data_IF_995598574441
#
_entry.id   IF_995598574441
#
_cell.length_a   1.000
_cell.length_b   1.000
_cell.length_c   1.000
_cell.angle_alpha   90.00
_cell.angle_beta   90.00
_cell.angle_gamma   90.00
#
_symmetry.space_group_name_H-M   'P 1'
#
loop_
_entity.id
_entity.type
_entity.pdbx_description
1 polymer ?
#
# COMPACT_ATOMS: atom_id res chain seq x y z
N UNK A 1 5.26 -13.75 -16.51
CA UNK A 1 5.06 -12.47 -15.33
C UNK A 1 5.58 -10.84 -16.75
N UNK A 2 5.15 -10.16 -16.25
CA UNK A 2 5.50 -8.69 -17.15
C UNK A 2 6.64 -8.51 -16.33
N UNK A 3 7.82 -7.85 -17.32
CA UNK A 3 9.12 -7.60 -16.75
C UNK A 3 9.36 -6.37 -16.47
N UNK A 4 9.77 -5.56 -15.71
CA UNK A 4 10.15 -4.14 -15.11
C UNK A 4 9.01 -3.46 -14.42
N UNK A 5 9.55 -2.14 -14.05
CA UNK A 5 9.13 -1.56 -12.98
C UNK A 5 8.88 -0.24 -13.51
N UNK A 6 8.11 0.41 -12.85
CA UNK A 6 8.08 2.27 -13.25
C UNK A 6 9.69 2.89 -13.22
N UNK A 7 9.34 3.49 -14.10
CA UNK A 7 11.16 4.42 -13.64
C UNK A 7 10.90 5.80 -14.20
N UNK A 8 11.55 6.90 -14.11
CA UNK A 8 11.53 8.08 -14.26
C UNK A 8 11.23 8.58 -15.44
N UNK A 9 11.91 8.14 -16.46
CA UNK A 9 11.80 7.97 -17.88
C UNK A 9 10.11 7.70 -18.37
N UNK A 10 9.70 6.44 -18.02
CA UNK A 10 8.72 5.90 -17.99
C UNK A 10 7.32 6.60 -17.62
N UNK A 11 7.65 7.06 -16.28
CA UNK A 11 6.43 7.81 -15.61
C UNK A 11 6.40 9.27 -16.26
N UNK A 12 7.66 9.79 -16.67
CA UNK A 12 7.23 11.04 -17.09
C UNK A 12 6.90 11.29 -18.74
N UNK A 13 7.01 9.81 -19.46
CA UNK A 13 6.59 10.34 -20.58
C UNK A 13 5.11 9.60 -20.93
N UNK A 14 4.41 8.98 -19.61
CA UNK A 14 3.13 8.61 -19.46
C UNK A 14 2.29 10.05 -19.01
N UNK A 15 2.90 10.86 -18.19
CA UNK A 15 2.35 12.54 -18.10
C UNK A 15 2.65 13.18 -19.47
N UNK A 16 3.68 13.06 -19.66
CA UNK A 16 3.90 14.14 -21.22
C UNK A 16 2.30 13.58 -21.93
N UNK A 17 2.16 11.87 -22.36
CA UNK A 17 1.58 11.62 -23.07
C UNK A 17 -0.45 11.88 -23.17
N UNK A 18 -0.13 11.83 -21.63
CA UNK A 18 -1.58 12.33 -20.76
C UNK A 18 -2.16 13.41 -21.61
N UNK A 19 -3.65 13.24 -21.90
CA UNK A 19 -5.12 14.68 -21.76
C UNK A 19 -5.18 15.06 -20.77
N UNK A 20 -4.43 14.22 -19.26
CA UNK A 20 -4.52 15.10 -17.96
C UNK A 20 -3.80 16.47 -17.87
N UNK A 21 -4.19 17.66 -16.89
CA UNK A 21 -3.57 18.65 -16.92
C UNK A 21 -2.17 18.58 -16.29
N UNK A 22 -0.99 18.97 -16.49
CA UNK A 22 0.21 18.70 -15.78
C UNK A 22 0.28 18.80 -14.83
N UNK A 23 -0.02 19.92 -13.94
CA UNK A 23 -0.47 19.97 -12.51
C UNK A 23 -1.35 18.79 -12.08
N UNK A 24 -1.72 18.18 -12.27
CA UNK A 24 -2.30 16.63 -12.13
C UNK A 24 -1.17 15.62 -11.81
N UNK A 25 -0.02 16.17 -12.16
CA UNK A 25 1.22 14.52 -11.74
C UNK A 25 2.15 15.74 -11.01
N UNK A 26 2.57 14.45 -9.81
CA UNK A 26 4.16 15.67 -8.92
C UNK A 26 4.82 14.18 -8.87
N UNK A 27 5.99 14.93 -8.86
CA UNK A 27 7.67 14.26 -8.59
C UNK A 27 7.58 13.94 -7.24
N UNK A 28 7.88 12.41 -7.12
CA UNK A 28 8.27 11.94 -5.58
C UNK A 28 9.36 10.73 -6.10
N UNK A 29 10.03 10.29 -5.52
CA UNK A 29 11.38 9.69 -5.32
C UNK A 29 11.70 9.07 -7.03
N UNK A 30 11.74 10.76 -7.44
CA UNK A 30 12.29 10.61 -9.28
C UNK A 30 11.32 10.11 -10.09
N UNK A 31 9.97 9.63 -9.76
CA UNK A 31 8.98 9.21 -10.84
C UNK A 31 7.82 10.43 -10.57
N UNK A 32 7.35 10.43 -11.68
CA UNK A 32 6.42 11.79 -12.54
C UNK A 32 4.63 10.81 -11.84
N UNK A 33 3.94 10.62 -10.88
CA UNK A 33 2.99 10.14 -10.83
C UNK A 33 2.12 11.18 -10.46
N UNK A 34 0.78 10.47 -10.69
CA UNK A 34 -0.33 11.38 -10.93
C UNK A 34 -0.95 11.61 -9.94
N UNK A 35 -1.44 12.72 -8.94
CA UNK A 35 -1.78 13.12 -7.95
C UNK A 35 -3.45 12.64 -7.29
N UNK A 36 -4.32 11.39 -8.18
CA UNK A 36 -5.10 11.02 -7.87
C UNK A 36 -4.55 9.24 -8.72
N UNK A 37 -4.72 8.34 -7.42
CA UNK A 37 -4.75 7.02 -8.13
C UNK A 37 -5.84 6.13 -7.72
N UNK A 38 -5.89 5.26 -8.56
CA UNK A 38 -7.21 4.25 -8.34
C UNK A 38 -7.08 3.00 -7.36
N UNK A 39 -7.74 3.07 -6.12
CA UNK A 39 -8.02 2.20 -4.87
C UNK A 39 -8.52 0.91 -5.56
N UNK A 40 -8.57 -0.80 -5.04
CA UNK A 40 -9.21 -1.41 -5.36
C UNK A 40 -9.55 -2.48 -4.42
N UNK A 41 -10.13 -2.05 -2.96
CA UNK A 41 -10.77 -2.35 -1.96
C UNK A 41 -11.75 -3.05 -1.86
N UNK A 42 -12.84 -2.45 -2.59
CA UNK A 42 -14.38 -2.63 -2.60
C UNK A 42 -14.93 -3.66 -3.28
N UNK A 43 -15.78 -4.46 -3.42
CA UNK A 43 -16.50 -5.08 -4.59
C UNK A 43 -16.76 -6.71 -4.09
N UNK A 44 -17.81 -7.42 -4.37
CA UNK A 44 -17.96 -8.59 -4.12
C UNK A 44 -17.04 -9.69 -4.97
N UNK A 45 -16.29 -11.11 -4.56
CA UNK A 45 -15.42 -11.64 -5.14
C UNK A 45 -15.93 -12.37 -6.23
N UNK A 46 -16.48 -12.05 -6.98
CA UNK A 46 -17.76 -12.57 -8.19
C UNK A 46 -16.66 -12.01 -9.51
N UNK A 47 -16.87 -12.76 -10.14
CA UNK A 47 -16.59 -12.57 -12.19
C UNK A 47 -17.19 -11.14 -12.86
N UNK A 48 -18.13 -10.90 -11.96
CA UNK A 48 -18.83 -9.49 -12.88
C UNK A 48 -18.34 -8.32 -12.20
N UNK A 49 -17.97 -7.90 -10.68
CA UNK A 49 -17.02 -7.37 -10.05
C UNK A 49 -16.00 -7.21 -10.20
N UNK A 50 -15.20 -8.35 -10.86
CA UNK A 50 -14.06 -8.86 -11.26
C UNK A 50 -13.79 -8.25 -12.72
N UNK A 51 -15.17 -8.05 -13.29
CA UNK A 51 -14.87 -7.31 -15.30
C UNK A 51 -15.38 -5.83 -15.02
N UNK A 52 -16.17 -5.50 -14.00
CA UNK A 52 -16.30 -3.83 -13.98
C UNK A 52 -15.15 -3.20 -13.03
N UNK A 53 -14.26 -3.64 -12.06
CA UNK A 53 -12.65 -3.66 -11.46
C UNK A 53 -12.09 -2.80 -12.67
N UNK A 54 -11.79 -4.23 -13.34
CA UNK A 54 -10.46 -4.47 -14.63
C UNK A 54 -11.21 -3.52 -15.67
N UNK A 55 -12.27 -3.05 -15.81
CA UNK A 55 -12.42 -2.12 -16.80
C UNK A 55 -12.27 -0.81 -16.25
N UNK A 56 -12.67 -0.21 -14.94
CA UNK A 56 -12.62 0.44 -14.34
C UNK A 56 -10.97 1.01 -14.28
N UNK A 57 -10.26 0.10 -13.75
CA UNK A 57 -8.77 0.20 -14.03
C UNK A 57 -8.56 0.62 -15.08
N UNK A 58 -8.65 -0.10 -16.35
CA UNK A 58 -8.10 0.34 -17.87
C UNK A 58 -8.56 1.63 -17.88
N UNK A 59 -9.85 2.22 -17.62
CA UNK A 59 -9.86 3.74 -18.24
C UNK A 59 -9.79 4.19 -16.93
N UNK A 60 -8.81 4.62 -16.18
CA UNK A 60 -8.22 5.33 -14.89
C UNK A 60 -7.39 5.37 -15.61
N UNK A 61 -6.71 4.46 -16.60
CA UNK A 61 -4.88 4.50 -17.23
C UNK A 61 -5.56 5.69 -18.22
N UNK A 62 -6.00 5.11 -18.83
CA UNK A 62 -6.42 5.78 -20.58
C UNK A 62 -6.57 7.36 -19.96
N UNK A 63 -6.81 7.59 -18.91
CA UNK A 63 -7.58 8.97 -18.21
C UNK A 63 -6.46 9.68 -17.28
N UNK A 64 -5.44 9.07 -17.47
CA UNK A 64 -4.02 9.61 -16.92
C UNK A 64 -3.91 9.59 -15.44
N UNK A 65 -4.19 8.21 -14.97
CA UNK A 65 -3.65 7.76 -14.05
C UNK A 65 -3.10 6.72 -13.50
N UNK A 66 -1.66 7.24 -13.50
CA UNK A 66 -0.42 5.49 -13.35
C UNK A 66 -0.33 5.62 -12.19
N UNK A 67 -1.12 5.64 -11.11
CA UNK A 67 -1.24 4.84 -9.83
C UNK A 67 -1.68 3.99 -9.66
N UNK A 68 -1.66 2.74 -9.11
CA UNK A 68 -2.81 1.68 -9.11
C UNK A 68 -2.72 0.75 -7.47
N UNK A 69 -3.21 0.61 -6.72
CA UNK A 69 -3.35 0.72 -5.16
C UNK A 69 -4.13 -0.61 -4.84
N UNK A 70 -3.42 -1.88 -4.46
CA UNK A 70 -4.09 -3.00 -4.17
C UNK A 70 -4.01 -3.66 -2.74
N UNK A 71 -4.03 -4.81 -2.33
CA UNK A 71 -3.33 -5.58 -1.50
C UNK A 71 -4.02 -7.04 -1.84
N UNK A 72 -3.31 -7.96 -1.10
CA UNK A 72 -3.40 -9.40 -1.40
C UNK A 72 -4.88 -9.28 -1.06
N UNK A 73 -5.42 -9.21 0.45
CA UNK A 73 -6.48 -9.53 1.25
C UNK A 73 -7.66 -8.53 0.43
N UNK A 74 -7.57 -7.72 -0.25
CA UNK A 74 -8.10 -7.01 -1.11
C UNK A 74 -9.59 -8.50 -2.53
N UNK A 75 -10.72 -8.36 -2.15
CA UNK A 75 -11.49 -9.44 -3.00
C UNK A 75 -10.69 -11.18 -2.55
N UNK A 76 -10.24 -11.16 -1.25
CA UNK A 76 -9.72 -11.98 -1.63
C UNK A 76 -8.79 -12.59 -2.71
N UNK A 77 -8.06 -11.66 -2.50
CA UNK A 77 -6.95 -12.19 -3.85
C UNK A 77 -6.94 -11.53 -5.30
N UNK A 78 -8.53 -11.63 -5.26
CA UNK A 78 -9.04 -11.29 -6.45
C UNK A 78 -9.12 -9.90 -7.81
N UNK A 79 -8.70 -9.08 -6.30
CA UNK A 79 -8.20 -7.46 -6.58
C UNK A 79 -6.54 -7.25 -7.08
N UNK A 80 -5.73 -8.09 -6.91
CA UNK A 80 -4.76 -7.94 -7.72
C UNK A 80 -4.45 -8.38 -8.85
N UNK A 81 -5.11 -9.92 -9.03
CA UNK A 81 -5.47 -10.54 -10.24
C UNK A 81 -5.94 -9.68 -11.20
N UNK A 82 -7.43 -8.85 -10.81
CA UNK A 82 -8.13 -8.18 -11.90
C UNK A 82 -7.22 -6.83 -12.25
N UNK A 83 -5.85 -5.80 -11.30
CA UNK A 83 -5.34 -5.54 -11.35
C UNK A 83 -4.11 -6.03 -12.31
N UNK A 84 -3.83 -7.20 -12.61
CA UNK A 84 -2.71 -7.66 -13.19
C UNK A 84 -3.14 -8.07 -14.46
N UNK A 85 -4.59 -8.51 -14.73
CA UNK A 85 -5.58 -8.25 -16.07
C UNK A 85 -5.28 -7.23 -16.76
N UNK A 86 -5.94 -6.34 -15.70
CA UNK A 86 -5.87 -4.87 -16.55
C UNK A 86 -4.53 -4.36 -17.24
N UNK A 87 -3.20 -4.28 -16.20
CA UNK A 87 -2.17 -4.03 -17.26
C UNK A 87 -1.84 -4.80 -18.07
N UNK A 88 -2.03 -6.40 -17.90
CA UNK A 88 -1.60 -6.86 -19.26
C UNK A 88 -1.93 -6.55 -20.57
N UNK A 89 -2.92 -6.65 -20.32
CA UNK A 89 -4.22 -5.94 -21.95
C UNK A 89 -4.08 -4.71 -21.83
N UNK A 90 -3.29 -3.53 -21.10
CA UNK A 90 -3.29 -2.99 -21.75
C UNK A 90 -1.84 -2.62 -22.46
N UNK A 91 -0.92 -2.68 -21.82
CA UNK A 91 0.66 -3.60 -22.88
C UNK A 91 0.24 -3.96 -23.88
N UNK A 92 -0.64 -5.64 -24.09
CA UNK A 92 -0.57 -6.21 -25.26
C UNK A 92 -1.58 -5.18 -26.21
N UNK A 93 -2.69 -4.55 -25.65
CA UNK A 93 -3.16 -3.43 -27.20
C UNK A 93 -2.28 -2.18 -27.05
N UNK A 94 -0.89 -2.55 -26.86
CA UNK A 94 -0.11 -1.04 -27.08
C UNK A 94 -0.69 0.24 -26.25
N UNK A 95 -1.20 0.26 -25.49
CA UNK A 95 -1.28 1.29 -25.08
C UNK A 95 -0.70 2.09 -23.90
N UNK A 96 0.15 1.20 -23.11
CA UNK A 96 1.42 1.82 -22.15
C UNK A 96 2.09 0.56 -22.09
N UNK A 97 3.06 0.75 -21.71
CA UNK A 97 4.48 0.30 -21.23
C UNK A 97 4.77 -0.11 -19.59
N UNK A 98 5.31 -1.07 -19.04
CA UNK A 98 5.15 -1.76 -17.59
C UNK A 98 5.77 -0.31 -17.00
N UNK A 99 6.66 0.14 -17.56
CA UNK A 99 7.41 1.18 -16.42
C UNK A 99 6.90 2.51 -16.77
N UNK A 100 6.24 2.75 -17.46
CA UNK A 100 5.20 3.54 -17.52
C UNK A 100 4.19 4.35 -16.24
N UNK A 101 3.91 2.73 -15.33
CA UNK A 101 2.81 2.53 -13.97
C UNK A 101 3.08 2.04 -13.14
N UNK A 102 2.79 2.84 -11.92
CA UNK A 102 3.49 2.19 -10.16
C UNK A 102 2.00 1.68 -9.62
N UNK A 103 2.80 0.42 -9.16
CA UNK A 103 1.79 -0.28 -8.78
C UNK A 103 1.96 -0.94 -7.05
N UNK A 104 1.06 -0.12 -6.34
CA UNK A 104 1.32 -0.86 -4.80
C UNK A 104 0.22 -2.30 -4.38
N UNK A 105 0.88 -2.74 -3.78
CA UNK A 105 0.17 -3.88 -2.79
C UNK A 105 0.54 -3.58 -1.04
N UNK A 106 -0.18 -4.49 -0.53
CA UNK A 106 0.46 -4.58 0.55
C UNK A 106 0.14 -6.26 1.26
N UNK A 107 0.92 -6.38 1.93
CA UNK A 107 1.00 -7.90 2.63
C UNK A 107 1.04 -7.84 4.13
N UNK A 108 0.70 -8.55 5.26
CA UNK A 108 0.32 -8.55 6.51
C UNK A 108 -1.08 -8.79 6.98
N UNK A 109 -2.26 -8.51 6.54
CA UNK A 109 -3.39 -9.50 6.48
C UNK A 109 -3.41 -11.15 6.05
N UNK A 110 -3.88 -11.58 6.66
CA UNK A 110 -4.28 -13.18 6.51
C UNK A 110 -5.69 -13.09 5.76
N UNK A 111 -5.52 -13.73 4.71
CA UNK A 111 -6.44 -13.92 3.19
C UNK A 111 -6.78 -15.39 3.25
N UNK A 112 -7.99 -15.60 2.73
CA UNK A 112 -7.87 -17.04 1.96
C UNK A 112 -7.94 -16.59 -0.05
N UNK A 113 -8.11 -17.30 -0.69
CA UNK A 113 -8.28 -17.12 -1.92
C UNK A 113 -9.80 -17.25 -2.32
N UNK A 114 -10.22 -16.23 -3.05
CA UNK A 114 -11.47 -15.93 -3.43
C UNK A 114 -12.17 -16.88 -4.08
N UNK A 115 -11.34 -17.76 -5.15
CA UNK A 115 -11.42 -18.86 -5.85
C UNK A 115 -11.13 -20.15 -5.40
N UNK A 116 -11.17 -20.33 -3.91
CA UNK A 116 -10.68 -21.48 -3.18
C UNK A 116 -12.54 -22.12 -2.53
N UNK A 117 -12.72 -23.59 -2.66
CA UNK A 117 -14.20 -23.60 -2.57
C UNK A 117 -14.18 -23.98 -0.95
N UNK A 118 -12.91 -23.55 0.16
CA UNK A 118 -12.98 -23.96 1.26
C UNK A 118 -13.52 -22.17 2.23
N UNK A 119 -13.64 -22.74 3.32
CA UNK A 119 -13.71 -21.65 4.14
C UNK A 119 -12.55 -21.37 4.61
N UNK A 120 -12.57 -19.83 4.93
CA UNK A 120 -11.58 -19.38 5.29
C UNK A 120 -10.85 -19.49 6.53
N UNK A 121 -11.07 -20.28 7.41
CA UNK A 121 -10.21 -20.71 8.58
C UNK A 121 -9.46 -22.41 8.07
N UNK A 122 -10.12 -23.03 7.45
CA UNK A 122 -9.89 -24.54 6.37
C UNK A 122 -8.54 -24.00 5.39
N UNK A 123 -8.58 -22.79 4.52
CA UNK A 123 -7.59 -22.20 3.67
C UNK A 123 -6.80 -21.90 4.38
N UNK A 124 -6.78 -21.23 5.42
CA UNK A 124 -5.95 -20.95 6.50
C UNK A 124 -5.01 -21.90 7.16
N UNK A 125 -5.55 -22.90 7.35
CA UNK A 125 -4.93 -24.20 7.90
C UNK A 125 -3.66 -25.14 7.02
N UNK A 126 -4.40 -25.27 5.71
CA UNK A 126 -3.85 -26.12 5.09
C UNK A 126 -2.86 -25.11 4.32
N UNK A 127 -3.17 -24.14 4.01
CA UNK A 127 -2.01 -23.05 3.17
C UNK A 127 -0.78 -22.78 3.96
N UNK A 128 -1.13 -22.48 5.46
CA UNK A 128 -0.32 -21.54 6.13
C UNK A 128 -0.18 -22.32 7.57
N UNK A 129 -0.86 -22.99 8.57
CA UNK A 129 -0.56 -23.65 9.34
C UNK A 129 -0.31 -25.29 9.67
N UNK A 130 -0.52 -26.07 8.35
CA UNK A 130 -0.20 -27.29 7.80
C UNK A 130 1.32 -27.22 7.58
N UNK A 131 1.93 -26.27 6.42
CA UNK A 131 3.28 -26.26 6.17
C UNK A 131 4.10 -25.51 7.11
N UNK A 132 3.62 -25.05 7.87
CA UNK A 132 4.38 -24.42 8.81
C UNK A 132 4.98 -22.93 8.58
N UNK A 133 4.12 -22.20 7.73
CA UNK A 133 4.39 -21.03 7.20
C UNK A 133 4.17 -20.29 8.61
N UNK A 134 3.06 -20.51 8.83
CA UNK A 134 2.32 -19.44 10.56
C UNK A 134 2.29 -20.65 11.29
N UNK A 135 2.81 -20.13 12.76
CA UNK A 135 2.56 -20.91 14.15
C UNK A 135 1.80 -20.00 14.75
N UNK A 136 1.28 -21.45 15.95
CA UNK A 136 0.09 -20.71 16.71
C UNK A 136 0.84 -19.42 17.64
N UNK A 137 -0.11 -18.62 17.81
CA UNK A 137 0.07 -17.04 18.06
C UNK A 137 0.83 -15.86 17.12
N UNK A 138 1.00 -16.52 15.72
CA UNK A 138 1.90 -15.49 14.68
C UNK A 138 0.65 -15.07 14.42
N UNK A 139 -0.51 -15.42 14.33
CA UNK A 139 -1.94 -14.67 13.53
C UNK A 139 -2.83 -13.62 14.87
N UNK A 140 -2.73 -12.69 14.78
CA UNK A 140 -3.01 -11.63 15.88
C UNK A 140 -4.92 -12.03 15.74
N UNK A 141 -5.54 -11.52 16.61
CA UNK A 141 -7.02 -11.34 16.77
C UNK A 141 -7.55 -10.04 15.67
N UNK A 142 -7.00 -9.51 14.81
CA UNK A 142 -7.27 -8.98 13.70
C UNK A 142 -6.74 -9.73 12.11
N UNK A 143 -6.77 -10.82 12.55
CA UNK A 143 -6.71 -11.74 11.12
C UNK A 143 -4.70 -10.49 10.19
N UNK A 144 -3.77 -10.37 11.93
CA UNK A 144 -2.51 -9.96 11.03
C UNK A 144 -1.62 -10.69 11.35
N UNK A 145 -0.62 -10.74 10.31
CA UNK A 145 0.84 -11.87 10.73
C UNK A 145 1.76 -11.17 9.62
N UNK A 146 3.16 -10.77 10.83
CA UNK A 146 3.74 -9.87 9.66
C UNK A 146 5.41 -10.71 10.00
N UNK A 147 5.35 -12.01 10.38
CA UNK A 147 6.40 -12.89 10.80
C UNK A 147 6.88 -13.45 9.36
N UNK A 148 8.26 -13.16 9.17
CA UNK A 148 9.35 -13.15 7.35
C UNK A 148 8.82 -13.95 6.44
N UNK A 149 8.17 -15.69 7.62
CA UNK A 149 7.86 -16.79 6.41
C UNK A 149 6.92 -16.05 5.54
N UNK A 150 5.73 -16.04 6.42
CA UNK A 150 4.21 -15.48 5.79
C UNK A 150 4.29 -14.42 5.28
N UNK A 151 5.40 -13.21 5.09
CA UNK A 151 5.98 -12.49 4.30
C UNK A 151 6.03 -12.60 3.27
N UNK A 152 7.28 -13.68 3.08
CA UNK A 152 7.65 -14.26 1.82
C UNK A 152 6.44 -14.79 0.88
N UNK A 153 6.18 -15.90 1.72
CA UNK A 153 4.68 -16.44 1.10
C UNK A 153 3.79 -15.32 0.28
N UNK A 154 3.05 -14.49 0.85
CA UNK A 154 2.42 -13.59 0.56
C UNK A 154 2.53 -12.19 -0.80
N UNK A 155 4.14 -12.18 -0.71
CA UNK A 155 4.67 -11.81 -1.67
C UNK A 155 4.88 -12.38 -2.74
N UNK A 156 4.96 -13.33 -2.97
CA UNK A 156 5.18 -14.69 -4.04
C UNK A 156 4.32 -14.89 -4.58
N UNK A 157 2.82 -14.70 -3.30
CA UNK A 157 1.84 -15.05 -4.08
C UNK A 157 1.24 -13.18 -4.91
N UNK A 158 1.53 -12.09 -4.44
CA UNK A 158 1.33 -11.11 -4.89
C UNK A 158 1.82 -10.86 -6.42
N UNK A 159 3.26 -11.42 -6.69
CA UNK A 159 3.51 -11.22 -7.85
C UNK A 159 2.70 -12.20 -8.88
N UNK A 160 2.33 -13.43 -8.31
CA UNK A 160 1.57 -14.59 -9.32
C UNK A 160 0.45 -13.83 -9.82
N UNK A 161 -0.57 -13.48 -8.56
CA UNK A 161 -1.64 -12.66 -9.04
C UNK A 161 -1.40 -11.34 -9.91
N UNK A 162 -0.84 -10.62 -9.51
CA UNK A 162 -0.65 -9.11 -10.03
C UNK A 162 0.72 -9.42 -11.55
N UNK A 163 0.90 -10.98 -11.78
CA UNK A 163 2.09 -11.43 -12.68
C UNK A 163 2.47 -10.17 -12.91
N UNK A 164 3.60 -9.83 -11.92
CA UNK A 164 5.10 -8.42 -12.23
C UNK A 164 6.00 -9.93 -11.58
N UNK A 165 7.06 -9.50 -12.21
CA UNK A 165 7.99 -9.62 -11.91
C UNK A 165 8.93 -8.48 -10.64
N UNK A 166 8.21 -7.68 -10.37
CA UNK A 166 8.69 -6.43 -9.84
C UNK A 166 7.88 -5.54 -9.19
N UNK A 167 7.36 -5.58 -8.06
CA UNK A 167 6.03 -5.03 -7.28
C UNK A 167 6.90 -3.39 -7.26
N UNK A 168 6.14 -2.43 -7.91
CA UNK A 168 6.95 -0.89 -7.02
C UNK A 168 6.92 -0.47 -5.94
N UNK A 169 5.79 -0.94 -5.32
CA UNK A 169 5.71 -0.55 -3.91
C UNK A 169 4.87 -1.32 -2.63
N UNK A 170 6.04 -1.95 -2.00
CA UNK A 170 5.26 -3.21 -1.02
C UNK A 170 4.64 -2.84 0.28
N UNK A 171 3.55 -2.19 0.88
CA UNK A 171 3.13 -1.85 1.86
C UNK A 171 2.78 -3.01 3.05
N UNK A 172 3.81 -2.53 3.76
CA UNK A 172 3.34 -3.43 5.21
C UNK A 172 2.00 -3.00 5.69
N UNK A 173 1.17 -3.92 6.24
CA UNK A 173 -0.46 -3.26 5.92
C UNK A 173 -0.70 -3.49 7.41
N UNK A 174 -1.10 -2.34 8.37
CA UNK A 174 -1.89 -1.83 9.40
C UNK A 174 -0.86 -2.73 10.67
N UNK A 175 0.39 -2.54 10.78
CA UNK A 175 0.82 -3.45 11.56
C UNK A 175 1.07 -3.44 12.66
N UNK A 176 0.98 -2.01 13.04
CA UNK A 176 0.77 -1.38 14.40
C UNK A 176 -0.43 -1.91 15.11
N UNK A 177 -1.69 -1.54 14.26
CA UNK A 177 -3.05 -1.67 14.51
C UNK A 177 -3.21 -3.49 14.75
N UNK A 178 -2.88 -3.99 13.92
CA UNK A 178 -2.84 -5.83 14.19
C UNK A 178 -1.96 -6.26 15.56
N UNK A 179 -1.06 -5.30 15.67
CA UNK A 179 -0.44 -6.26 16.74
C UNK A 179 -0.76 -5.62 18.12
N UNK A 180 -1.35 -4.96 18.58
CA UNK A 180 -1.53 -4.13 19.81
C UNK A 180 -1.47 -4.95 21.02
N UNK A 181 -1.56 -6.33 21.07
CA UNK A 181 -1.37 -7.22 22.15
C UNK A 181 0.42 -7.39 22.22
N UNK A 182 0.97 -7.14 21.57
CA UNK A 182 2.37 -7.63 21.54
C UNK A 182 3.16 -6.17 22.20
N UNK A 183 3.94 -6.81 22.89
CA UNK A 183 4.66 -5.42 23.72
C UNK A 183 5.76 -4.61 22.28
N UNK A 184 6.03 -3.42 22.61
CA UNK A 184 6.17 -2.38 22.08
C UNK A 184 7.72 -3.35 21.77
N UNK A 185 8.53 -3.10 22.39
CA UNK A 185 9.74 -3.40 21.69
C UNK A 185 10.11 -4.98 21.06
N UNK A 186 9.15 -5.66 21.30
CA UNK A 186 9.07 -6.70 20.49
C UNK A 186 8.24 -6.51 18.98
N UNK A 187 7.80 -5.66 19.11
CA UNK A 187 6.70 -5.02 17.71
C UNK A 187 8.10 -4.20 16.81
N UNK A 188 9.09 -3.43 17.33
CA UNK A 188 9.93 -2.81 17.08
C UNK A 188 10.88 -3.59 16.10
N UNK A 189 11.48 -4.77 17.50
CA UNK A 189 12.10 -5.50 16.49
C UNK A 189 11.42 -6.50 15.46
N UNK A 190 10.74 -6.74 15.31
CA UNK A 190 9.86 -7.53 14.39
C UNK A 190 10.28 -6.61 13.07
N UNK A 191 9.09 -5.29 13.38
CA UNK A 191 9.97 -4.59 12.41
C UNK A 191 10.92 -4.42 11.37
N UNK A 192 12.15 -4.13 12.83
CA UNK A 192 13.35 -4.37 11.56
C UNK A 192 13.52 -5.55 11.16
N UNK A 193 12.99 -6.97 11.71
CA UNK A 193 13.32 -7.88 10.41
C UNK A 193 12.10 -8.04 9.24
N UNK A 194 10.75 -7.05 9.10
CA UNK A 194 9.96 -6.61 8.23
C UNK A 194 11.12 -5.56 7.15
N UNK A 195 11.89 -4.94 7.79
CA UNK A 195 12.70 -3.71 6.93
C UNK A 195 13.79 -5.00 6.40
N UNK A 196 14.74 -6.24 6.94
CA UNK A 196 15.18 -6.30 6.41
C UNK A 196 15.03 -7.73 5.49
N UNK A 197 13.81 -8.34 5.26
CA UNK A 197 12.77 -8.55 4.52
C UNK A 197 12.87 -8.13 3.01
N UNK A 198 12.56 -6.79 3.73
CA UNK A 198 12.27 -6.25 2.28
C UNK A 198 13.37 -5.38 1.57
N UNK A 199 14.41 -5.22 2.07
CA UNK A 199 15.63 -4.44 1.62
C UNK A 199 16.55 -5.85 0.96
N UNK A 200 15.77 -7.24 1.50
CA UNK A 200 16.59 -8.54 0.81
C UNK A 200 15.63 -8.47 -0.58
N UNK A 201 14.34 -8.44 -0.69
CA UNK A 201 13.68 -8.36 -1.57
C UNK A 201 14.05 -7.02 -2.54
N UNK A 202 14.08 -5.79 -2.37
CA UNK A 202 14.64 -5.09 -3.14
C UNK A 202 16.24 -5.28 -3.79
N UNK A 203 17.22 -5.60 -3.14
CA UNK A 203 18.15 -6.00 -3.60
C UNK A 203 18.25 -7.38 -4.43
N UNK A 204 17.08 -8.49 -4.59
CA UNK A 204 16.94 -8.92 -5.43
C UNK A 204 16.36 -8.46 -6.79
N UNK A 205 15.44 -7.30 -6.74
CA UNK A 205 14.63 -6.84 -7.74
C UNK A 205 13.13 -6.91 -7.84
N UNK A 206 12.82 -8.24 -6.41
CA UNK A 206 11.34 -8.40 -6.32
C UNK A 206 10.64 -7.12 -6.39
N UNK A 207 10.85 -6.31 -5.45
CA UNK A 207 10.68 -5.23 -5.10
C UNK A 207 11.34 -3.52 -5.25
N UNK A 208 10.79 -2.15 -5.73
CA UNK A 208 11.56 -1.22 -5.91
C UNK A 208 11.79 -0.33 -4.38
N UNK A 209 10.30 -0.45 -3.70
CA UNK A 209 10.60 0.27 -2.47
C UNK A 209 9.24 -0.38 -1.46
N UNK A 210 9.56 0.28 -0.43
CA UNK A 210 8.46 -0.37 0.69
C UNK A 210 7.89 0.47 1.77
N UNK A 211 7.23 0.71 1.80
CA UNK A 211 6.23 1.59 3.04
C UNK A 211 5.42 1.12 4.27
N UNK A 212 4.68 1.73 5.15
CA UNK A 212 3.56 1.11 5.85
C UNK A 212 2.70 1.91 5.53
N UNK A 213 1.43 1.08 5.25
CA UNK A 213 -0.29 1.71 4.99
C UNK A 213 -0.55 1.27 6.05
N UNK A 214 -1.24 2.61 6.81
CA UNK A 214 -1.59 2.74 8.36
C UNK A 214 -2.99 3.44 8.69
N UNK A 215 -3.98 2.89 9.27
CA UNK A 215 -4.88 3.39 9.40
C UNK A 215 -4.85 4.30 10.83
N UNK A 216 -3.96 4.85 12.11
CA UNK A 216 -4.12 5.41 13.30
C UNK A 216 -3.09 5.86 13.11
N UNK A 217 -1.74 4.94 13.14
CA UNK A 217 -0.53 4.89 14.12
C UNK A 217 0.21 6.41 14.03
N UNK A 218 0.39 7.03 12.98
CA UNK A 218 0.66 7.97 12.33
C UNK A 218 -0.20 9.24 13.10
N UNK A 219 -1.52 9.27 13.06
CA UNK A 219 -2.34 10.38 13.46
C UNK A 219 -2.49 10.42 15.08
N UNK A 220 -2.04 9.82 15.55
CA UNK A 220 -3.11 9.39 16.89
C UNK A 220 -2.02 9.92 17.89
N UNK A 221 -2.33 10.35 19.37
CA UNK A 221 -1.41 11.47 20.14
C UNK A 221 -0.30 10.16 20.54
N UNK A 222 0.84 10.93 21.31
CA UNK A 222 1.82 10.39 21.45
C UNK A 222 1.88 9.37 22.56
N UNK A 223 0.76 9.47 23.89
CA UNK A 223 0.33 8.86 24.53
C UNK A 223 -0.39 7.63 24.47
N UNK A 224 -0.74 7.71 23.04
CA UNK A 224 -1.65 6.72 22.43
C UNK A 224 -0.48 5.31 21.98
N UNK A 225 -1.51 3.95 22.57
CA UNK A 225 -0.58 2.53 22.14
C UNK A 225 -0.41 2.37 21.19
N UNK A 226 -1.42 3.03 20.10
CA UNK A 226 -0.93 2.95 18.43
C UNK A 226 -0.19 3.73 18.14
N UNK A 227 0.51 4.63 18.99
CA UNK A 227 1.88 5.52 18.38
C UNK A 227 2.93 5.22 17.50
N UNK A 228 3.11 5.61 16.32
CA UNK A 228 4.28 5.54 15.52
C UNK A 228 4.77 6.35 15.03
N UNK A 229 6.06 7.12 15.63
CA UNK A 229 6.70 8.17 15.33
C UNK A 229 7.41 7.83 13.98
N UNK A 230 7.41 8.63 12.66
CA UNK A 230 8.22 8.45 11.29
C UNK A 230 9.45 8.47 11.93
N UNK A 231 10.01 9.28 12.62
CA UNK A 231 11.34 9.33 12.79
C UNK A 231 12.12 8.15 13.05
N UNK A 232 11.27 7.33 14.48
CA UNK A 232 11.70 5.89 14.83
C UNK A 232 11.77 4.93 13.87
N UNK A 233 11.02 5.24 12.66
CA UNK A 233 10.55 4.27 11.24
C UNK A 233 12.33 5.01 10.72
N UNK A 234 12.24 5.59 10.24
CA UNK A 234 13.82 6.62 9.30
C UNK A 234 14.79 5.71 9.99
N UNK A 235 14.88 6.00 11.40
CA UNK A 235 16.45 4.87 12.15
C UNK A 235 16.08 3.53 11.88
N UNK A 236 15.03 3.29 12.19
CA UNK A 236 14.88 1.60 11.62
C UNK A 236 15.11 1.23 9.92
N UNK A 237 14.75 1.85 9.05
CA UNK A 237 15.03 2.07 8.39
C UNK A 237 16.68 1.97 7.65
N UNK A 238 17.05 3.28 8.18
CA UNK A 238 18.83 3.32 7.81
C UNK A 238 19.59 2.54 9.01
N UNK A 239 19.09 2.17 9.90
CA UNK A 239 20.07 0.91 10.73
C UNK A 239 20.13 -0.93 9.79
N UNK A 240 18.96 -0.70 8.56
CA UNK A 240 18.92 -1.64 8.33
C UNK A 240 19.48 -1.80 6.87
N UNK A 241 19.61 -0.75 6.18
CA UNK A 241 19.19 -0.23 4.25
C UNK A 241 20.02 0.98 4.18
N UNK A 242 20.71 1.48 5.26
CA UNK A 242 21.87 2.66 5.41
C UNK A 242 20.70 4.01 4.40
N UNK A 243 21.77 4.85 4.23
CA UNK A 243 21.08 6.20 3.46
C UNK A 243 20.36 5.60 2.46
N UNK A 244 20.64 4.23 1.47
CA UNK A 244 20.13 3.95 0.01
C UNK A 244 19.24 3.00 0.46
N UNK A 245 18.12 3.09 1.83
CA UNK A 245 17.21 2.03 2.12
C UNK A 245 16.00 2.76 1.43
N UNK A 246 15.10 1.66 1.10
CA UNK A 246 14.06 1.17 -0.07
C UNK A 246 12.55 2.06 0.46
N UNK A 247 12.65 2.06 2.16
CA UNK A 247 11.62 2.68 2.74
C UNK A 247 11.37 4.30 2.55
N UNK A 248 9.80 4.33 1.59
CA UNK A 248 10.03 5.86 0.82
C UNK A 248 8.18 5.80 0.98
N UNK A 249 7.48 5.72 1.33
CA UNK A 249 6.39 5.75 0.96
C UNK A 249 5.01 5.29 2.30
N UNK A 250 4.17 6.33 2.77
CA UNK A 250 3.22 5.62 3.48
C UNK A 250 1.95 6.09 2.79
N UNK A 251 1.28 4.96 3.61
CA UNK A 251 -0.32 5.29 3.29
C UNK A 251 -1.16 5.41 4.40
N UNK A 252 -2.03 6.75 4.53
CA UNK A 252 -2.78 7.11 5.68
C UNK A 252 -4.29 7.60 5.31
N UNK A 253 -5.32 7.54 6.12
CA UNK A 253 -6.63 8.30 6.37
C UNK A 253 -6.12 9.39 5.83
N UNK A 254 -6.45 10.62 4.79
CA UNK A 254 -6.69 12.15 5.10
C UNK A 254 -8.04 12.42 4.57
N UNK A 255 -8.49 13.87 5.26
CA UNK A 255 -10.29 13.89 4.48
C UNK A 255 -10.37 14.48 5.52
N UNK A 256 -11.76 15.47 5.19
CA UNK A 256 -12.38 16.30 6.15
C UNK A 256 -13.00 15.75 7.44
N UNK A 257 -12.70 14.30 7.84
CA UNK A 257 -13.22 13.81 9.09
C UNK A 257 -11.66 13.08 9.75
N UNK A 258 -11.18 13.40 8.91
CA UNK A 258 -9.52 12.20 9.29
C UNK A 258 -8.55 13.58 8.98
N UNK A 259 -8.74 14.78 9.69
CA UNK A 259 -7.58 16.05 9.02
C UNK A 259 -6.00 15.42 10.03
N UNK A 260 -5.90 15.04 10.99
CA UNK A 260 -5.11 14.72 12.26
C UNK A 260 -3.35 14.61 11.65
N UNK A 261 -3.72 14.02 10.49
CA UNK A 261 -1.89 14.38 9.56
C UNK A 261 -1.91 15.21 9.28
N UNK A 262 -2.64 16.36 8.90
CA UNK A 262 -2.58 18.16 9.06
C UNK A 262 -2.27 18.99 10.08
N UNK A 263 -3.39 18.52 10.84
CA UNK A 263 -3.67 19.31 12.26
C UNK A 263 -2.98 18.59 13.00
N UNK A 264 -2.55 17.70 13.73
CA UNK A 264 -2.19 17.58 14.83
C UNK A 264 -0.62 17.06 14.72
N UNK A 265 0.14 17.82 15.43
CA UNK A 265 1.49 17.78 15.99
C UNK A 265 2.22 16.62 16.97
N UNK A 266 1.87 15.59 16.37
CA UNK A 266 2.41 14.20 16.97
C UNK A 266 3.45 14.00 17.00
N UNK A 267 4.31 14.13 15.71
CA UNK A 267 5.50 13.76 15.10
C UNK A 267 6.67 14.31 15.85
N UNK A 268 7.79 13.75 16.46
CA UNK A 268 9.31 14.59 17.33
C UNK A 268 9.69 15.04 15.70
N UNK A 269 10.62 16.30 15.38
CA UNK A 269 11.65 16.55 14.55
C UNK A 269 12.42 17.27 15.38
N UNK A 270 13.65 17.18 15.16
CA UNK A 270 14.64 17.92 15.97
C UNK A 270 14.34 18.50 17.64
N UNK A 271 14.08 19.64 17.66
CA UNK A 271 13.78 20.09 18.92
C UNK A 271 12.14 20.29 18.94
N UNK A 272 11.44 20.54 18.09
CA UNK A 272 9.80 20.59 18.06
C UNK A 272 9.01 19.55 17.90
N UNK A 273 7.86 19.74 17.64
CA UNK A 273 6.70 18.60 17.41
C UNK A 273 6.38 19.24 16.27
N UNK A 274 5.76 18.36 14.92
CA UNK A 274 5.61 18.88 13.79
C UNK A 274 4.35 18.12 13.26
N UNK A 275 3.51 18.32 12.19
CA UNK A 275 2.83 17.17 11.68
C UNK A 275 3.07 16.23 11.41
N UNK A 276 2.53 15.07 11.00
CA UNK A 276 2.86 13.92 10.13
C UNK A 276 3.34 14.44 8.82
N UNK A 277 2.56 15.26 8.02
CA UNK A 277 3.09 15.58 6.77
C UNK A 277 4.02 16.58 7.05
N UNK A 278 4.17 17.55 7.67
CA UNK A 278 5.49 18.60 7.52
C UNK A 278 6.86 17.46 7.63
N UNK A 279 6.62 16.20 8.72
CA UNK A 279 7.36 15.17 8.88
C UNK A 279 7.75 14.31 7.97
N UNK A 280 7.15 14.28 6.62
CA UNK A 280 7.06 13.43 5.67
C UNK A 280 7.97 14.18 4.73
N UNK A 281 7.48 15.47 4.69
CA UNK A 281 7.98 16.42 3.57
C UNK A 281 10.17 16.68 3.88
N UNK A 282 10.23 16.36 5.68
CA UNK A 282 11.23 16.78 5.78
C UNK A 282 12.37 15.22 5.29
N UNK A 283 11.74 13.92 5.73
CA UNK A 283 12.34 12.50 5.09
C UNK A 283 12.04 12.23 4.07
N UNK A 284 11.43 13.03 2.84
CA UNK A 284 11.40 12.86 1.72
C UNK A 284 10.53 11.82 1.32
N UNK A 285 9.48 11.56 2.40
CA UNK A 285 8.34 10.38 2.34
C UNK A 285 7.04 10.92 1.56
N UNK A 286 6.67 10.22 0.61
CA UNK A 286 5.32 10.11 -0.29
C UNK A 286 4.67 9.50 0.48
N UNK A 287 3.24 10.26 0.44
CA UNK A 287 2.06 9.95 1.21
C UNK A 287 1.03 9.77 0.26
N UNK A 288 0.19 8.89 0.30
CA UNK A 288 -1.15 8.26 -0.75
C UNK A 288 -2.02 8.75 0.76
N UNK A 289 -2.87 9.24 0.66
CA UNK A 289 -3.82 9.65 1.58
C UNK A 289 -5.35 8.73 1.03
N UNK A 290 -5.17 7.56 1.97
CA UNK A 290 -6.63 6.82 1.51
C UNK A 290 -7.76 7.42 2.34
N UNK A 291 -9.25 6.50 1.56
CA UNK A 291 -10.17 6.97 2.51
C UNK A 291 -10.99 9.02 1.62
N UNK A 292 -9.97 9.40 0.77
CA UNK A 292 -10.68 10.65 1.02
C UNK A 292 -11.97 11.49 0.55
N UNK A 293 -12.71 10.71 0.38
CA UNK A 293 -14.48 10.76 0.58
C UNK A 293 -15.03 10.06 1.74
N UNK A 294 -14.49 9.17 2.40
CA UNK A 294 -14.94 8.66 3.27
C UNK A 294 -15.93 7.27 3.37
N UNK A 295 -15.73 6.98 2.15
CA UNK A 295 -16.66 5.91 1.43
C UNK A 295 -17.54 6.58 0.80
N UNK A 296 -17.74 8.02 0.31
CA UNK A 296 -19.01 8.92 0.20
C UNK A 296 -20.00 9.67 0.76
N UNK A 297 -19.41 9.20 2.36
CA UNK A 297 -20.04 9.94 3.27
C UNK A 297 -19.55 11.40 3.49
N UNK A 298 -18.99 12.16 2.84
CA UNK A 298 -18.36 13.41 2.90
C UNK A 298 -19.16 13.76 1.64
N UNK A 299 -19.23 13.49 0.68
CA UNK A 299 -20.47 13.75 -0.50
C UNK A 299 -21.97 13.90 -0.13
N UNK A 300 -22.03 12.72 0.67
CA UNK A 300 -23.63 12.80 1.25
C UNK A 300 -23.84 14.20 1.83
N UNK A 301 -22.96 14.46 2.83
CA UNK A 301 -22.88 15.48 3.83
C UNK A 301 -22.64 16.88 3.19
N UNK A 302 -21.98 17.18 2.26
CA UNK A 302 -22.02 18.27 1.39
C UNK A 302 -23.18 18.40 0.70
N UNK A 303 -23.60 17.71 0.49
CA UNK A 303 -25.00 17.85 -0.58
C UNK A 303 -26.21 18.37 -0.12
N UNK A 304 -25.99 18.17 1.59
CA UNK A 304 -26.99 18.41 2.73
C UNK A 304 -27.03 19.42 3.27
N UNK A 305 -25.96 20.28 2.48
CA UNK A 305 -25.34 21.71 3.22
C UNK A 305 -25.15 22.89 1.99
N UNK A 306 -26.41 23.32 1.81
CA UNK A 306 -26.48 23.73 0.61
C UNK A 306 -25.62 25.48 0.66
N UNK A 307 -25.33 25.50 1.86
CA UNK A 307 -24.73 27.04 2.30
C UNK A 307 -23.23 26.86 2.07
N UNK A 308 -22.76 25.16 2.02
CA UNK A 308 -20.94 25.32 1.46
C UNK A 308 -20.99 24.98 -0.17
N UNK A 309 -22.39 24.93 -1.00
CA UNK A 309 -22.10 24.49 -2.85
C UNK A 309 -22.36 26.05 -3.70
#
# INVERSE_FOLDING_TARGET
MIEGFATSEGTENFARKSSAHKDNFRKIQDLTLANVGIGTYLGNPDADTDLQQKNAIKKSVLYGVNVIDTAINYRAQKSERTVGKAISELIDEGKISRNEIFISTKNGYVTNDGDAPEDFMQYVMREFGNTGIVKEGDISSQYNCITTPFLEDQLARSKKNLGLECIDLMYLHNAVEGQLQMPRDKFIAQLKSVFEFFEKHRKEGSIRFYGLATWECFRVPKDNPNFLSLDQVMDLARQVGGDTHGFRFVQLPYNFSFDQAFMQKNQPLDSNNVTFLEAAIHHGIGVFTSVPLMQGKLLQWISNKPELT
#
